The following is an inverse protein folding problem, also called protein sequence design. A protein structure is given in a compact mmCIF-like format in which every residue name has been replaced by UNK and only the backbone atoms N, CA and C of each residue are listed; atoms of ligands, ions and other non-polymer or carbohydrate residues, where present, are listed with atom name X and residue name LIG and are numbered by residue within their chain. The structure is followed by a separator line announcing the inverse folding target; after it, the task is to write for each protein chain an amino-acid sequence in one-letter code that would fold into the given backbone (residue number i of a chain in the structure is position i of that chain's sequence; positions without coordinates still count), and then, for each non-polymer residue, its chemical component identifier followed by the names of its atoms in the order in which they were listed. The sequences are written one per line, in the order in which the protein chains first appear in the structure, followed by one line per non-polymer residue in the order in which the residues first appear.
data_IF_062407961883
#
_entry.id   IF_062407961883
#
_cell.length_a   1.000
_cell.length_b   1.000
_cell.length_c   1.000
_cell.angle_alpha   90.00
_cell.angle_beta   90.00
_cell.angle_gamma   90.00
#
_symmetry.space_group_name_H-M   'P 1'
#
loop_
_entity.id
_entity.type
_entity.pdbx_description
1 polymer ?
#
# COMPACT_ATOMS: atom_id res chain seq x y z
N UNK A 1 -0.29 -1.60 11.70
CA UNK A 1 -0.11 -0.60 10.68
C UNK A 1 -1.59 0.14 10.69
N UNK A 2 -1.60 1.35 10.38
CA UNK A 2 -3.02 2.18 9.89
C UNK A 2 -2.84 2.51 8.68
N UNK A 3 -4.12 2.11 7.90
CA UNK A 3 -4.47 2.46 6.88
C UNK A 3 -5.38 3.50 6.90
N UNK A 4 -5.50 4.38 6.14
CA UNK A 4 -6.24 5.29 5.82
C UNK A 4 -7.27 5.14 4.57
N UNK A 5 -8.49 5.59 4.41
CA UNK A 5 -9.35 5.57 3.26
C UNK A 5 -9.67 7.04 3.04
N UNK A 6 -8.69 7.48 2.03
CA UNK A 6 -8.09 8.93 1.26
C UNK A 6 -9.59 9.30 0.93
N UNK A 7 -10.65 9.02 0.89
CA UNK A 7 -12.23 10.01 -0.12
C UNK A 7 -12.79 9.99 1.90
N UNK A 8 -12.92 9.42 2.69
CA UNK A 8 -13.00 9.35 4.65
C UNK A 8 -11.93 10.92 4.68
N UNK A 9 -10.51 10.71 4.62
CA UNK A 9 -9.54 11.57 4.94
C UNK A 9 -9.60 13.10 4.56
N UNK A 10 -10.28 13.34 3.02
CA UNK A 10 -10.68 14.47 2.33
C UNK A 10 -11.96 14.87 2.85
N UNK A 11 -12.55 14.33 3.67
CA UNK A 11 -13.81 14.81 4.03
C UNK A 11 -14.33 16.29 5.13
N UNK A 12 -14.20 17.22 4.22
CA UNK A 12 -13.97 18.49 5.11
C UNK A 12 -13.03 19.32 4.66
N UNK A 13 -11.77 18.65 4.10
CA UNK A 13 -10.84 19.09 3.99
C UNK A 13 -10.52 18.81 2.05
N UNK A 14 -10.07 20.13 1.41
CA UNK A 14 -9.60 19.59 0.23
C UNK A 14 -8.31 19.32 0.05
N UNK A 15 -8.45 17.53 -0.36
CA UNK A 15 -7.12 17.35 -0.92
C UNK A 15 -6.63 17.86 -2.27
N UNK A 16 -5.37 17.73 -2.23
CA UNK A 16 -4.34 18.13 -3.35
C UNK A 16 -4.56 17.28 -4.61
N UNK A 17 -4.82 16.28 -4.42
CA UNK A 17 -5.42 15.42 -5.45
C UNK A 17 -6.54 14.50 -5.31
N UNK A 18 -7.11 14.21 -6.31
CA UNK A 18 -8.78 13.15 -6.22
C UNK A 18 -7.61 11.37 -5.31
N UNK A 19 -8.74 11.67 -4.22
CA UNK A 19 -8.01 10.71 -3.68
C UNK A 19 -7.56 9.11 -4.34
N UNK A 20 -6.95 8.64 -3.76
CA UNK A 20 -7.16 7.34 -4.85
C UNK A 20 -7.88 6.15 -3.92
N UNK A 21 -8.33 5.19 -5.44
CA UNK A 21 -8.92 4.18 -5.12
C UNK A 21 -9.00 3.02 -4.17
N UNK A 22 -8.03 2.99 -3.61
CA UNK A 22 -7.29 1.98 -2.46
C UNK A 22 -7.14 2.60 -0.98
N UNK A 23 -6.74 1.91 0.08
CA UNK A 23 -6.18 2.73 1.37
C UNK A 23 -4.84 2.96 0.95
N UNK A 24 -4.99 3.92 1.97
CA UNK A 24 -3.10 4.28 1.66
C UNK A 24 -2.90 4.59 2.81
N UNK A 25 -1.22 4.11 3.44
CA UNK A 25 -0.48 4.20 4.92
C UNK A 25 -0.94 5.44 5.27
N UNK A 26 -1.06 5.75 6.65
CA UNK A 26 -1.30 6.46 7.43
C UNK A 26 -0.05 6.36 8.07
N UNK A 27 0.67 5.05 9.04
CA UNK A 27 2.06 4.98 9.57
C UNK A 27 1.57 3.51 10.10
N UNK A 28 2.93 3.18 10.66
CA UNK A 28 3.09 2.11 11.81
C UNK A 28 3.93 2.46 12.85
N UNK A 29 2.88 2.71 14.03
CA UNK A 29 2.98 3.25 15.37
C UNK A 29 3.23 2.02 16.29
N UNK A 30 4.59 2.18 16.40
CA UNK A 30 4.77 1.46 17.70
C UNK A 30 3.75 1.32 18.73
N UNK A 31 3.28 0.32 20.01
CA UNK A 31 2.34 0.52 21.05
C UNK A 31 2.72 -0.51 21.75
N UNK A 32 2.76 0.05 23.14
CA UNK A 32 2.88 -0.62 24.86
C UNK A 32 1.33 -1.53 24.69
N UNK A 33 0.48 -1.66 23.40
CA UNK A 33 -1.16 -2.41 24.04
C UNK A 33 -1.90 -1.49 24.87
N UNK A 34 -1.50 0.14 24.41
CA UNK A 34 -2.16 1.13 25.45
C UNK A 34 -2.86 2.00 24.47
N UNK A 35 -3.70 2.94 24.78
CA UNK A 35 -4.06 4.40 23.83
C UNK A 35 -3.36 5.39 24.35
N UNK A 36 -2.33 5.20 24.63
CA UNK A 36 -1.66 6.59 25.02
C UNK A 36 -0.13 6.48 23.84
N UNK A 37 -0.38 6.95 23.44
CA UNK A 37 1.01 7.15 22.40
C UNK A 37 2.37 7.43 22.56
N UNK A 38 3.20 6.34 22.30
CA UNK A 38 4.36 6.22 22.67
C UNK A 38 5.61 7.91 22.30
N UNK A 39 6.24 8.46 23.23
CA UNK A 39 7.18 9.58 22.94
C UNK A 39 8.60 8.91 22.93
N UNK A 40 9.42 8.80 22.23
CA UNK A 40 10.96 8.03 21.90
C UNK A 40 11.61 9.49 20.99
N UNK A 41 13.27 9.18 22.09
CA UNK A 41 14.20 10.17 21.52
C UNK A 41 14.69 9.36 20.25
N UNK A 42 14.98 9.70 19.46
CA UNK A 42 15.97 9.15 18.41
C UNK A 42 16.57 9.70 17.16
N UNK A 43 17.35 9.19 16.30
CA UNK A 43 18.33 9.84 15.17
C UNK A 43 16.34 10.97 13.92
N UNK A 44 16.73 12.02 13.84
CA UNK A 44 15.94 12.95 12.80
C UNK A 44 16.28 12.30 11.36
N UNK A 45 14.59 12.20 11.06
CA UNK A 45 14.41 11.98 9.51
C UNK A 45 15.14 12.37 8.66
N UNK A 46 15.99 11.65 7.75
CA UNK A 46 16.80 11.63 7.28
C UNK A 46 15.98 11.08 5.43
N UNK A 47 16.08 12.08 4.79
CA UNK A 47 15.49 11.34 3.52
C UNK A 47 16.47 11.19 2.39
N UNK A 48 17.84 10.94 2.57
CA UNK A 48 18.78 10.04 1.72
C UNK A 48 18.78 8.98 2.41
N UNK A 49 18.78 8.35 3.45
CA UNK A 49 18.68 6.76 3.86
C UNK A 49 17.38 6.18 2.98
N UNK A 50 16.51 6.90 2.53
CA UNK A 50 14.87 6.03 2.24
C UNK A 50 15.24 6.63 0.91
N UNK A 51 15.93 6.92 -0.32
CA UNK A 51 16.00 7.75 -1.61
C UNK A 51 15.58 6.44 -2.34
N UNK A 52 15.75 4.81 -2.23
CA UNK A 52 15.56 4.18 -2.80
C UNK A 52 14.21 3.54 -2.62
N UNK A 53 13.17 4.08 -1.53
CA UNK A 53 12.41 3.72 -1.39
C UNK A 53 11.21 4.82 -1.96
N UNK A 54 11.31 6.12 -2.03
CA UNK A 54 10.56 7.00 -2.55
C UNK A 54 9.49 6.77 -3.58
N UNK A 55 9.94 6.26 -4.64
CA UNK A 55 8.74 5.77 -5.49
C UNK A 55 7.32 5.07 -5.20
N UNK A 56 8.10 3.78 -4.20
CA UNK A 56 7.06 3.06 -3.59
C UNK A 56 6.20 3.76 -2.96
N UNK A 57 6.80 4.71 -1.32
CA UNK A 57 6.54 6.37 -1.06
C UNK A 57 4.95 7.15 -1.66
N UNK A 58 5.05 7.82 -2.52
CA UNK A 58 4.67 8.04 -3.33
C UNK A 58 3.27 7.98 -3.54
N UNK A 59 3.59 6.35 -4.25
CA UNK A 59 2.23 5.55 -4.44
C UNK A 59 1.63 4.92 -3.17
N UNK A 60 1.82 4.67 -2.60
CA UNK A 60 1.19 4.04 -1.38
C UNK A 60 1.47 4.74 0.00
N UNK A 61 1.85 5.83 0.32
CA UNK A 61 2.23 6.49 1.55
C UNK A 61 2.02 7.77 0.96
N UNK A 62 1.04 8.89 0.14
CA UNK A 62 1.20 10.51 -0.29
C UNK A 62 0.50 10.65 1.14
N UNK A 63 0.65 11.92 1.01
CA UNK A 63 0.04 13.16 1.88
C UNK A 63 -1.34 13.27 1.27
N UNK A 64 -2.04 12.66 1.55
CA UNK A 64 -3.69 13.08 0.55
C UNK A 64 -3.83 14.19 0.81
N UNK A 65 -3.69 15.07 2.00
CA UNK A 65 -4.45 16.30 1.98
C UNK A 65 -3.34 17.69 1.41
N UNK A 66 -1.81 17.85 1.75
CA UNK A 66 -1.33 18.66 1.43
C UNK A 66 -0.41 18.58 -0.08
N UNK A 67 -0.36 17.07 -0.28
CA UNK A 67 0.14 16.74 -1.89
C UNK A 67 2.20 16.42 -1.15
N UNK A 68 2.61 16.94 0.28
CA UNK A 68 3.68 17.12 0.57
C UNK A 68 4.13 16.19 1.34
N UNK A 69 4.55 15.08 0.69
CA UNK A 69 4.79 13.39 0.95
C UNK A 69 6.10 13.65 1.97
N UNK A 70 7.28 14.02 1.49
CA UNK A 70 8.11 14.15 2.31
C UNK A 70 8.45 14.79 4.28
N UNK A 71 7.16 16.00 3.84
CA UNK A 71 6.72 16.27 4.80
C UNK A 71 5.81 15.22 6.00
N UNK A 72 5.23 14.57 5.42
CA UNK A 72 4.34 13.74 6.15
C UNK A 72 5.37 12.58 6.53
N UNK A 73 6.15 12.10 5.66
CA UNK A 73 6.95 10.46 6.48
C UNK A 73 7.98 11.06 7.01
N UNK A 74 8.56 12.33 7.35
CA UNK A 74 8.96 12.94 8.27
C UNK A 74 8.56 13.12 9.80
N UNK A 75 7.11 13.51 9.42
CA UNK A 75 6.39 13.77 11.30
C UNK A 75 6.36 11.93 11.19
N UNK A 76 6.00 11.18 10.85
CA UNK A 76 5.28 9.93 10.66
C UNK A 76 6.76 9.26 11.32
N UNK A 77 8.52 9.43 10.73
CA UNK A 77 9.00 8.79 11.52
C UNK A 77 9.28 9.54 13.19
N UNK A 78 9.47 10.88 12.64
CA UNK A 78 10.07 11.35 14.13
C UNK A 78 8.84 11.57 15.11
N UNK A 79 7.56 11.26 14.75
CA UNK A 79 6.74 11.10 15.87
C UNK A 79 6.33 9.66 16.24
N UNK A 80 6.88 8.51 15.39
CA UNK A 80 6.62 7.10 15.92
C UNK A 80 7.59 6.23 15.45
N UNK A 81 8.36 6.52 14.22
CA UNK A 81 9.27 5.41 13.88
C UNK A 81 10.61 5.39 14.47
N UNK A 82 11.01 6.33 15.08
CA UNK A 82 12.14 6.70 16.08
C UNK A 82 12.08 5.59 17.57
N UNK A 83 10.57 5.28 18.21
CA UNK A 83 9.94 4.15 18.63
C UNK A 83 9.92 2.67 18.71
N UNK A 84 10.85 2.57 17.31
CA UNK A 84 10.98 1.34 16.86
C UNK A 84 12.39 0.98 16.29
N UNK A 85 13.31 2.12 16.86
CA UNK A 85 15.08 2.06 16.68
C UNK A 85 15.22 1.93 17.95
N UNK A 86 16.16 0.82 18.69
CA UNK A 86 16.50 -0.46 17.57
C UNK A 86 14.74 -1.48 17.90
N UNK A 87 14.51 -2.53 17.00
CA UNK A 87 15.20 -2.91 16.14
C UNK A 87 15.53 -2.75 14.74
N UNK A 88 14.46 -1.26 14.39
CA UNK A 88 14.13 -1.15 12.91
C UNK A 88 14.94 0.46 12.92
N UNK A 89 15.95 0.76 12.19
CA UNK A 89 15.98 1.77 11.59
C UNK A 89 15.24 2.37 11.10
N UNK A 90 15.56 3.77 10.45
CA UNK A 90 14.38 4.29 9.80
C UNK A 90 14.47 3.67 8.56
N UNK A 91 15.14 3.37 7.53
CA UNK A 91 15.49 2.27 6.17
C UNK A 91 14.10 1.49 6.31
N UNK A 92 14.57 -0.01 7.48
CA UNK A 92 13.66 -0.83 7.82
C UNK A 92 12.30 -0.29 8.00
N UNK A 93 12.30 0.83 9.19
CA UNK A 93 10.82 1.05 9.59
C UNK A 93 9.89 1.01 7.88
N UNK A 94 10.79 2.12 7.19
CA UNK A 94 9.94 2.25 5.57
C UNK A 94 9.57 1.30 4.81
N UNK A 95 10.56 0.08 4.82
CA UNK A 95 10.40 -0.59 4.29
C UNK A 95 10.04 -1.80 4.55
N UNK A 96 9.53 -2.07 5.96
CA UNK A 96 8.77 -2.60 6.18
C UNK A 96 7.32 -2.75 6.55
N UNK A 97 6.76 -0.87 6.57
CA UNK A 97 6.02 -0.69 6.44
C UNK A 97 5.08 -0.65 4.93
N UNK A 98 6.14 -0.59 3.86
CA UNK A 98 5.90 -1.18 2.30
C UNK A 98 5.91 -1.95 1.94
N UNK A 99 6.80 -3.56 2.52
CA UNK A 99 6.13 -4.79 2.83
C UNK A 99 5.20 -5.45 3.13
N UNK A 100 4.24 -4.42 4.21
CA UNK A 100 3.24 -4.74 4.94
C UNK A 100 2.25 -4.15 3.98
N UNK A 101 2.39 -2.88 3.47
CA UNK A 101 1.22 -2.52 2.44
C UNK A 101 0.98 -3.54 1.02
N UNK A 102 2.01 -3.66 0.55
CA UNK A 102 2.21 -4.14 -0.65
C UNK A 102 1.71 -5.96 -0.81
N UNK A 103 1.86 -6.49 0.76
CA UNK A 103 1.60 -7.93 1.20
C UNK A 103 -0.28 -7.79 0.32
N UNK A 104 -0.13 -8.99 -0.79
CA UNK A 104 -1.51 -8.95 -1.02
C UNK A 104 -2.56 -9.42 0.08
N UNK A 105 -2.14 -10.57 0.61
CA UNK A 105 -3.15 -11.00 1.77
C UNK A 105 -3.01 -10.16 2.90
N UNK A 106 -2.97 -8.65 2.78
CA UNK A 106 -3.48 -7.45 3.36
C UNK A 106 -4.56 -6.49 2.83
N UNK A 107 -4.37 -6.88 1.58
CA UNK A 107 -5.22 -5.71 0.39
C UNK A 107 -7.00 -6.07 1.35
N UNK A 108 -6.61 -5.03 2.02
CA UNK A 108 -7.98 -4.47 2.40
C UNK A 108 -9.32 -4.29 1.70
N UNK A 109 -9.25 -3.48 0.70
CA UNK A 109 -10.14 -2.98 -0.63
C UNK A 109 -10.59 -4.35 -0.93
N UNK A 110 -9.52 -5.20 -1.43
CA UNK A 110 -9.56 -6.89 -2.30
C UNK A 110 -10.48 -7.84 -1.28
N UNK A 111 -10.03 -7.81 -0.10
CA UNK A 111 -10.64 -8.45 0.77
C UNK A 111 -12.52 -8.03 1.26
N UNK A 112 -12.55 -6.61 0.84
CA UNK A 112 -14.03 -6.54 1.32
C UNK A 112 -14.71 -6.38 0.04
N UNK A 113 -14.38 -6.00 -1.01
CA UNK A 113 -14.62 -6.73 -2.35
C UNK A 113 -15.16 -7.89 -2.25
N UNK A 114 -14.51 -8.39 -2.32
CA UNK A 114 -14.44 -9.73 -2.74
C UNK A 114 -15.65 -10.53 -1.70
N UNK A 115 -16.07 -9.81 -0.48
CA UNK A 115 -17.03 -10.12 0.37
C UNK A 115 -18.67 -9.41 0.40
N UNK A 116 -18.42 -8.75 -0.70
CA UNK A 116 -19.86 -7.97 -0.98
C UNK A 116 -19.80 -6.69 -0.58
N UNK A 117 -18.58 -6.10 0.52
CA UNK A 117 -18.41 -5.11 1.47
C UNK A 117 -18.25 -3.68 1.54
N UNK A 118 -17.64 -3.88 -0.42
CA UNK A 118 -16.87 -2.34 -0.60
C UNK A 118 -17.72 -1.42 -0.59
N UNK A 119 -16.59 -0.06 -0.60
CA UNK A 119 -17.03 1.12 -0.57
C UNK A 119 -18.66 1.28 -2.06
N UNK A 120 -19.86 1.75 -1.19
CA UNK A 120 -20.81 1.82 -2.01
C UNK A 120 -21.48 3.38 -1.88
N UNK A 121 -20.69 4.05 -0.72
CA UNK A 121 -21.25 5.87 -0.80
C UNK A 121 -22.06 6.04 0.11
N UNK A 122 -23.47 4.72 -0.13
CA UNK A 122 -25.17 5.18 -0.14
C UNK A 122 -25.31 4.45 1.16
N UNK A 123 -24.75 3.24 1.14
CA UNK A 123 -25.17 2.02 1.89
C UNK A 123 -24.04 2.32 3.96
N UNK A 124 -25.09 1.72 4.54
CA UNK A 124 -24.63 1.50 5.91
C UNK A 124 -23.48 0.40 6.25
N UNK A 125 -22.40 0.29 6.48
CA UNK A 125 -21.95 -0.85 6.93
C UNK A 125 -21.75 -1.44 8.48
N UNK A 126 -22.47 -2.08 8.75
CA UNK A 126 -22.09 -3.13 9.92
C UNK A 126 -20.44 -3.44 10.63
N UNK A 127 -20.86 -2.66 11.28
CA UNK A 127 -18.93 -3.06 12.28
C UNK A 127 -18.57 -4.48 12.07
N UNK A 128 -19.25 -5.65 12.80
CA UNK A 128 -19.24 -7.00 12.60
C UNK A 128 -18.61 -7.50 11.47
N UNK A 129 -19.54 -6.95 10.29
CA UNK A 129 -19.58 -7.63 9.26
C UNK A 129 -17.93 -7.36 8.53
N UNK A 130 -17.91 -5.88 8.34
CA UNK A 130 -16.52 -5.30 7.97
C UNK A 130 -15.05 -6.19 8.97
N UNK A 131 -15.47 -6.62 10.16
CA UNK A 131 -14.33 -7.32 11.18
C UNK A 131 -14.40 -8.32 10.85
N UNK A 132 -15.72 -9.18 10.23
CA UNK A 132 -15.24 -10.33 10.21
C UNK A 132 -14.82 -11.00 8.88
N UNK A 133 -15.10 -10.07 7.78
CA UNK A 133 -14.54 -10.01 6.76
C UNK A 133 -13.23 -10.34 6.33
N UNK A 134 -12.23 -9.14 7.70
CA UNK A 134 -11.10 -9.08 7.18
C UNK A 134 -10.26 -10.13 8.27
N UNK A 135 -11.49 -10.92 9.42
CA UNK A 135 -10.66 -11.79 10.10
C UNK A 135 -10.83 -13.12 9.71
N UNK A 136 -11.95 -13.31 8.67
CA UNK A 136 -11.93 -14.68 7.96
C UNK A 136 -10.63 -14.91 6.68
N UNK A 137 -10.43 -13.19 5.89
CA UNK A 137 -9.26 -13.55 5.26
C UNK A 137 -7.63 -13.36 5.52
N UNK A 138 -7.87 -12.92 6.91
CA UNK A 138 -6.36 -12.91 7.44
C UNK A 138 -6.05 -13.90 8.53
N UNK A 139 -7.41 -14.57 9.32
CA UNK A 139 -7.05 -15.48 10.32
C UNK A 139 -6.63 -14.06 12.01
N UNK A 140 -6.89 -12.62 11.52
CA UNK A 140 -6.77 -11.96 13.14
C UNK A 140 -7.96 -10.46 12.89
N UNK A 141 -8.38 -10.28 14.35
CA UNK A 141 -9.06 -8.95 14.19
C UNK A 141 -8.46 -7.81 13.43
N UNK A 142 -9.41 -6.97 12.74
CA UNK A 142 -8.60 -5.31 12.41
C UNK A 142 -9.05 -4.83 13.86
N UNK A 143 -8.12 -3.52 13.72
CA UNK A 143 -8.86 -2.68 14.42
C UNK A 143 -10.26 -1.39 13.45
N UNK A 144 -11.28 -0.75 13.39
CA UNK A 144 -11.57 -0.09 13.16
C UNK A 144 -12.00 1.58 13.67
N UNK A 145 -11.21 2.08 12.76
CA UNK A 145 -11.43 3.60 12.98
C UNK A 145 -12.93 4.57 12.33
N UNK A 146 -13.65 4.94 12.69
CA UNK A 146 -14.20 6.28 11.66
C UNK A 146 -13.91 7.43 12.11
N UNK A 147 -14.74 8.40 11.36
CA UNK A 147 -14.33 9.38 11.41
C UNK A 147 -15.38 10.58 11.48
N UNK A 148 -16.27 11.43 11.78
CA UNK A 148 -17.28 12.10 11.14
C UNK A 148 -17.34 13.11 9.91
N UNK A 149 -18.45 12.82 8.96
CA UNK A 149 -18.37 13.80 7.78
C UNK A 149 -18.71 14.33 7.68
N UNK A 150 -18.44 16.06 7.69
CA UNK A 150 -18.09 16.71 7.37
C UNK A 150 -19.57 17.60 6.80
N UNK A 151 -19.90 17.10 5.78
CA UNK A 151 -21.49 17.45 5.55
C UNK A 151 -22.52 16.71 5.87
N UNK A 152 -22.37 15.44 5.60
CA UNK A 152 -23.33 14.34 6.28
C UNK A 152 -23.69 14.72 7.96
N UNK A 153 -22.75 14.65 8.25
CA UNK A 153 -22.71 14.73 9.89
C UNK A 153 -22.80 13.29 10.66
N UNK A 154 -22.64 12.30 9.35
CA UNK A 154 -22.62 10.67 9.35
C UNK A 154 -21.48 9.86 9.91
N UNK A 155 -21.02 8.96 11.01
CA UNK A 155 -19.86 8.29 11.43
C UNK A 155 -19.55 7.76 9.81
N UNK A 156 -18.10 7.35 9.67
CA UNK A 156 -17.77 7.04 8.19
C UNK A 156 -16.61 6.42 8.63
N UNK A 157 -16.49 4.94 7.90
CA UNK A 157 -14.86 4.26 8.13
C UNK A 157 -14.08 5.28 7.48
N UNK A 158 -12.92 5.07 8.22
CA UNK A 158 -11.40 6.09 8.12
C UNK A 158 -10.21 5.71 8.11
N UNK A 159 -10.20 5.05 8.97
CA UNK A 159 -8.97 3.97 9.01
C UNK A 159 -9.49 2.72 9.46
N UNK A 160 -8.34 1.68 8.74
CA UNK A 160 -8.75 0.06 9.40
C UNK A 160 -6.62 -0.29 9.87
N UNK A 161 -6.88 -0.89 11.24
CA UNK A 161 -5.52 -1.42 11.44
C UNK A 161 -5.74 -2.88 11.47
N UNK A 162 -4.12 -2.85 11.06
CA UNK A 162 -3.46 -4.38 10.91
C UNK A 162 -2.75 -4.43 12.12
N UNK A 163 -2.72 -5.10 13.49
CA UNK A 163 -2.00 -5.24 14.24
C UNK A 163 -0.41 -6.30 14.61
N UNK A 164 0.97 -6.16 14.37
CA UNK A 164 1.93 -6.77 14.07
C UNK A 164 2.51 -6.96 15.96
N UNK A 165 2.92 -8.03 15.59
CA UNK A 165 4.18 -8.16 16.96
C UNK A 165 5.03 -7.72 16.86
N UNK A 166 6.03 -7.08 17.67
CA UNK A 166 7.28 -6.18 17.64
C UNK A 166 8.10 -6.48 16.23
N UNK A 167 8.19 -7.92 16.34
CA UNK A 167 9.22 -7.90 14.77
C UNK A 167 8.42 -8.08 13.65
N UNK A 168 7.70 -6.68 14.12
CA UNK A 168 7.38 -6.40 12.39
C UNK A 168 6.75 -7.21 11.10
N UNK A 169 6.52 -8.69 11.73
CA UNK A 169 6.40 -9.76 10.66
C UNK A 169 4.70 -10.43 10.99
N UNK A 170 4.81 -10.90 12.23
CA UNK A 170 3.68 -11.71 12.84
C UNK A 170 2.72 -11.00 12.59
N UNK A 171 1.41 -11.38 11.72
CA UNK A 171 0.48 -10.54 12.76
C UNK A 171 -0.70 -11.50 13.25
N UNK A 172 -0.93 -10.25 14.67
CA UNK A 172 -2.36 -10.39 15.69
C UNK A 172 -2.99 -9.83 15.66
N UNK A 173 -3.82 -10.23 16.90
CA UNK A 173 -4.73 -9.65 17.04
C UNK A 173 -5.24 -8.59 17.74
N UNK A 174 -5.52 -7.61 17.10
CA UNK A 174 -5.41 -6.20 17.27
C UNK A 174 -6.48 -5.87 18.66
N UNK A 175 -5.79 -5.35 19.51
CA UNK A 175 -6.39 -4.97 21.01
C UNK A 175 -7.67 -3.91 20.95
N UNK A 176 -8.36 -3.93 22.44
CA UNK A 176 -9.44 -2.71 22.31
C UNK A 176 -8.77 -1.09 22.22
N UNK A 177 -7.63 -1.28 22.39
CA UNK A 177 -6.86 0.02 22.10
C UNK A 177 -6.39 0.72 20.75
N UNK A 178 -6.34 -0.17 19.88
CA UNK A 178 -6.39 -0.39 18.44
C UNK A 178 -7.24 0.57 18.15
N UNK A 179 -7.64 1.37 18.43
CA UNK A 179 -9.03 2.62 17.93
C UNK A 179 -9.81 1.69 17.35
N UNK A 180 -10.95 1.52 18.42
CA UNK A 180 -12.51 1.63 18.51
C UNK A 180 -13.10 2.49 18.28
N UNK A 181 -13.47 3.43 17.17
CA UNK A 181 -13.67 4.37 17.09
C UNK A 181 -15.47 4.35 16.87
N UNK A 182 -15.44 3.67 15.85
CA UNK A 182 -16.50 3.02 15.02
C UNK A 182 -18.09 2.57 15.81
N UNK A 183 -19.03 3.21 15.31
CA UNK A 183 -20.24 2.47 16.49
C UNK A 183 -20.40 1.51 15.49
N UNK A 184 -21.71 0.59 15.82
CA UNK A 184 -22.18 -0.65 15.44
C UNK A 184 -22.50 -0.50 13.97
N UNK A 185 -22.49 0.97 13.25
CA UNK A 185 -23.19 1.25 11.90
C UNK A 185 -22.69 2.13 11.84
N UNK A 186 -21.61 2.14 10.31
CA UNK A 186 -21.14 3.27 9.49
C UNK A 186 -21.21 3.65 8.03
N UNK A 187 -20.90 4.40 7.88
CA UNK A 187 -21.43 4.86 6.15
C UNK A 187 -19.62 4.35 5.40
N UNK A 188 -19.54 3.92 4.39
CA UNK A 188 -18.27 3.75 3.79
C UNK A 188 -18.11 4.29 2.62
N UNK A 189 -18.00 5.57 2.57
CA UNK A 189 -17.50 6.70 1.32
C UNK A 189 -17.40 5.61 -0.04
N UNK A 190 -18.08 6.05 -1.29
CA UNK A 190 -17.21 5.64 -2.49
C UNK A 190 -16.06 6.80 -3.03
N UNK A 191 -15.28 6.52 -3.76
CA UNK A 191 -14.48 7.31 -4.40
C UNK A 191 -15.46 8.21 -5.33
N UNK A 192 -15.63 9.55 -5.03
CA UNK A 192 -16.21 10.67 -5.71
C UNK A 192 -15.59 10.89 -6.92
N UNK A 193 -17.08 10.55 -8.28
CA UNK A 193 -16.54 10.44 -9.91
C UNK A 193 -15.45 11.38 -9.65
N UNK A 194 -14.42 11.07 -10.86
CA UNK A 194 -13.99 12.20 -11.42
C UNK A 194 -14.30 12.88 -12.16
N UNK A 195 -13.72 13.89 -12.47
CA UNK A 195 -13.58 15.10 -13.24
C UNK A 195 -13.76 14.39 -14.59
N UNK A 196 -14.48 14.76 -15.68
CA UNK A 196 -14.60 13.85 -17.11
C UNK A 196 -12.82 14.47 -17.82
N UNK A 197 -12.19 15.24 -17.13
CA UNK A 197 -10.90 16.04 -17.37
C UNK A 197 -10.01 14.91 -16.62
N UNK A 198 -10.47 14.59 -15.50
CA UNK A 198 -9.40 13.66 -14.49
C UNK A 198 -9.59 12.37 -14.94
N UNK A 199 -10.29 11.91 -15.19
CA UNK A 199 -11.13 10.55 -15.65
C UNK A 199 -10.11 10.04 -17.25
N UNK A 200 -10.12 11.06 -17.90
CA UNK A 200 -9.43 11.19 -19.29
C UNK A 200 -7.75 10.79 -19.02
N UNK A 201 -7.52 11.60 -17.80
CA UNK A 201 -5.78 11.47 -17.39
C UNK A 201 -5.33 10.47 -17.08
N UNK A 202 -6.37 9.93 -15.97
CA UNK A 202 -6.26 8.33 -15.61
C UNK A 202 -6.12 7.76 -16.55
N UNK A 203 -7.18 7.54 -17.73
CA UNK A 203 -7.48 6.72 -18.93
C UNK A 203 -5.99 6.77 -19.72
N UNK A 204 -5.29 7.81 -20.21
CA UNK A 204 -4.31 8.25 -20.70
C UNK A 204 -3.21 7.56 -19.60
N UNK A 205 -2.90 7.64 -18.76
CA UNK A 205 -1.78 6.75 -17.88
C UNK A 205 -1.64 5.84 -18.11
N UNK A 206 -2.87 4.85 -17.96
CA UNK A 206 -3.06 3.81 -18.35
C UNK A 206 -2.85 2.96 -19.36
N UNK A 207 -3.32 3.41 -19.98
CA UNK A 207 -2.95 3.10 -21.83
C UNK A 207 -1.15 3.43 -22.02
N UNK A 208 -0.87 4.70 -21.38
CA UNK A 208 0.55 4.51 -21.55
C UNK A 208 1.68 3.99 -20.64
N UNK A 209 0.90 3.06 -19.60
CA UNK A 209 1.45 2.23 -18.82
C UNK A 209 1.33 0.83 -19.73
N UNK A 210 0.35 0.31 -20.26
CA UNK A 210 -0.46 -0.61 -21.02
C UNK A 210 0.95 -0.94 -22.05
N UNK A 211 0.96 0.20 -22.49
CA UNK A 211 2.14 0.04 -23.88
C UNK A 211 3.39 0.25 -23.88
N UNK A 212 3.73 0.41 -22.36
CA UNK A 212 5.39 0.78 -22.49
C UNK A 212 5.15 -0.50 -22.07
N UNK A 213 4.60 -1.52 -21.09
CA UNK A 213 4.62 -2.54 -20.63
C UNK A 213 4.57 -3.82 -22.15
N UNK A 214 3.70 -3.49 -23.09
CA UNK A 214 3.73 -4.08 -24.33
C UNK A 214 4.97 -4.16 -25.49
N UNK A 215 5.50 -2.48 -25.27
CA UNK A 215 6.79 -2.50 -25.95
C UNK A 215 7.84 -2.72 -25.16
N UNK A 216 7.78 -2.98 -23.86
CA UNK A 216 9.06 -4.06 -23.33
C UNK A 216 9.06 -5.60 -23.45
N UNK A 217 7.73 -5.88 -23.16
CA UNK A 217 7.70 -7.21 -23.78
C UNK A 217 8.43 -7.97 -24.80
N UNK A 218 7.69 -6.74 -26.20
CA UNK A 218 8.23 -6.71 -27.78
C UNK A 218 10.09 -7.17 -27.31
N UNK A 219 10.35 -5.66 -26.99
CA UNK A 219 11.87 -5.64 -27.20
C UNK A 219 12.43 -7.32 -26.23
N UNK A 220 12.14 -7.69 -25.31
CA UNK A 220 12.35 -8.95 -24.24
C UNK A 220 12.44 -9.93 -25.94
N UNK A 221 11.26 -10.28 -26.49
CA UNK A 221 11.20 -11.23 -27.41
C UNK A 221 12.26 -11.27 -28.94
N UNK A 222 12.04 -9.95 -28.95
CA UNK A 222 13.16 -9.62 -30.29
C UNK A 222 14.95 -9.84 -29.52
N UNK A 223 15.17 -9.78 -28.43
CA UNK A 223 16.28 -9.38 -28.39
C UNK A 223 16.16 -11.22 -28.01
N UNK A 224 15.46 -12.10 -27.26
CA UNK A 224 15.50 -13.42 -27.44
C UNK A 224 15.61 -14.10 -28.55
N UNK A 225 15.01 -13.77 -29.59
CA UNK A 225 15.58 -14.27 -31.12
C UNK A 225 16.58 -14.49 -31.46
N UNK A 226 17.19 -12.48 -30.95
CA UNK A 226 18.36 -12.28 -31.76
C UNK A 226 19.45 -13.09 -31.18
N UNK A 227 19.32 -13.62 -29.74
CA UNK A 227 19.61 -14.88 -28.83
C UNK A 227 20.27 -16.03 -29.60
N UNK A 228 18.56 -16.19 -29.60
CA UNK A 228 18.43 -17.84 -30.52
C UNK A 228 19.41 -17.74 -32.04
N UNK A 229 19.19 -17.00 -32.71
CA UNK A 229 19.87 -16.39 -33.64
C UNK A 229 21.73 -16.54 -33.54
N UNK A 230 21.90 -16.08 -32.90
CA UNK A 230 23.48 -15.90 -32.91
C UNK A 230 23.79 -17.47 -32.17
N UNK A 231 23.26 -18.29 -31.09
CA UNK A 231 23.34 -19.78 -30.56
C UNK A 231 23.66 -20.26 -31.97
N UNK A 232 22.25 -20.48 -32.94
CA UNK A 232 22.75 -21.09 -34.11
C UNK A 232 23.79 -21.32 -35.07
N UNK A 233 23.98 -19.77 -34.91
CA UNK A 233 25.02 -19.80 -36.11
C UNK A 233 26.44 -19.92 -35.95
N UNK A 234 26.56 -19.18 -34.32
CA UNK A 234 27.97 -19.42 -34.03
C UNK A 234 28.17 -20.80 -32.97
N UNK A 235 27.33 -21.74 -32.55
CA UNK A 235 27.28 -23.06 -32.00
C UNK A 235 27.74 -24.08 -33.29
N UNK A 236 27.76 -23.81 -34.62
CA UNK A 236 28.30 -24.61 -36.04
C UNK A 236 29.67 -25.09 -36.24
N UNK A 237 30.69 -24.11 -35.40
CA UNK A 237 31.86 -24.42 -35.74
C UNK A 237 32.51 -24.74 -34.43
N UNK A 238 32.22 -26.23 -33.66
CA UNK A 238 33.20 -27.57 -33.05
C UNK A 238 32.49 -28.68 -33.17
N UNK A 239 32.91 -29.39 -34.11
CA UNK A 239 32.57 -30.89 -34.16
C UNK A 239 33.02 -31.59 -35.28
N UNK A 240 34.03 -31.88 -35.36
CA UNK A 240 34.48 -32.75 -36.87
C UNK A 240 35.57 -32.90 -37.43
N UNK A 241 36.71 -33.58 -36.46
CA UNK A 241 38.02 -34.02 -37.35
C UNK A 241 38.60 -35.20 -36.52
N UNK A 242 37.89 -36.10 -36.69
CA UNK A 242 38.52 -38.04 -36.52
C UNK A 242 38.52 -38.48 -37.71
N UNK A 243 39.25 -38.67 -38.36
CA UNK A 243 39.48 -40.01 -38.70
C UNK A 243 39.19 -40.96 -39.54
N UNK A 244 40.43 -41.23 -40.81
CA UNK A 244 40.36 -42.48 -41.20
C UNK A 244 40.15 -42.40 -43.26
N UNK A 245 41.30 -43.00 -43.98
CA UNK A 245 42.15 -43.87 -43.91
C UNK A 245 42.45 -43.78 -45.02
N UNK A 246 43.90 -44.83 -45.10
CA UNK A 246 44.44 -45.43 -45.56
C UNK A 246 44.24 -45.07 -47.62
N UNK A 247 45.59 -45.58 -48.25
CA UNK A 247 46.24 -46.19 -48.78
C UNK A 247 47.79 -45.63 -49.50
#
# INVERSE_FOLDING_TARGET
MVQQWPPATCSGVRCYANPSAMFTIHGLWPSNYSNIPLVCAGQPFNRAQIATLVPQLNTYWPDVISGNNQRFWKHEWDSHGTCSDPPFNQLQYFQTTLNIRTNHNYDLLAILNTAGLGPTGTNTRQYGAIEGAIQAATGKKPGLRCNKNAQSKKKQLFEIILCFDKNGVTLIDCTQFAGITCPSQFVWLDRQPLSLVSAVGELKNSLVHQVSILKFLFLCILLSITIMFRKRFYGTRRGGSGGGKQE
#
